data_IF_252417934147
#
_entry.id   IF_252417934147
#
_cell.length_a   1.000
_cell.length_b   1.000
_cell.length_c   1.000
_cell.angle_alpha   90.00
_cell.angle_beta   90.00
_cell.angle_gamma   90.00
#
_symmetry.space_group_name_H-M   'P 1'
#
loop_
_entity.id
_entity.type
_entity.pdbx_description
1 polymer ?
#
# COMPACT_ATOMS: atom_id res chain seq x y z
N UNK A 1 28.12 -67.46 -57.87
CA UNK A 1 26.93 -66.48 -56.96
C UNK A 1 27.01 -65.41 -57.23
N UNK A 2 26.23 -64.38 -57.65
CA UNK A 2 25.70 -62.70 -57.62
C UNK A 2 26.96 -61.89 -58.59
N UNK A 3 27.03 -61.44 -59.68
CA UNK A 3 25.94 -60.57 -60.00
C UNK A 3 26.35 -58.88 -59.35
N UNK A 4 26.54 -57.95 -60.74
CA UNK A 4 26.78 -56.88 -60.95
C UNK A 4 27.12 -55.66 -59.69
N UNK A 5 27.70 -54.51 -60.30
CA UNK A 5 27.24 -53.57 -61.26
C UNK A 5 28.03 -51.96 -60.83
N UNK A 6 28.87 -51.55 -61.77
CA UNK A 6 28.09 -50.03 -62.51
C UNK A 6 27.92 -49.12 -61.81
N UNK A 7 28.27 -47.74 -61.46
CA UNK A 7 28.05 -46.59 -62.01
C UNK A 7 28.90 -45.08 -61.40
N UNK A 8 28.89 -44.35 -62.01
CA UNK A 8 29.79 -42.83 -61.79
C UNK A 8 29.31 -42.03 -60.78
N UNK A 9 30.06 -41.46 -60.38
CA UNK A 9 29.61 -40.15 -59.20
C UNK A 9 29.80 -39.07 -59.85
N UNK A 10 28.36 -38.60 -60.26
CA UNK A 10 28.09 -37.31 -60.55
C UNK A 10 28.41 -36.28 -59.69
N UNK A 11 28.73 -34.86 -59.88
CA UNK A 11 29.06 -33.70 -58.92
C UNK A 11 27.40 -33.24 -58.62
N UNK A 12 27.49 -32.55 -57.78
CA UNK A 12 26.20 -31.68 -56.98
C UNK A 12 26.71 -30.60 -56.52
N UNK A 13 25.89 -29.03 -56.99
CA UNK A 13 26.67 -28.18 -56.83
C UNK A 13 26.36 -27.14 -55.17
N UNK A 14 27.72 -26.69 -54.83
CA UNK A 14 27.19 -25.92 -53.80
C UNK A 14 25.83 -25.10 -53.45
N UNK A 15 24.68 -24.92 -52.91
CA UNK A 15 23.94 -24.23 -52.74
C UNK A 15 24.55 -22.82 -51.85
N UNK A 16 24.60 -21.59 -52.36
CA UNK A 16 24.81 -20.77 -51.74
C UNK A 16 23.52 -19.64 -51.19
N UNK A 17 23.77 -20.10 -49.76
CA UNK A 17 22.25 -19.47 -48.98
C UNK A 17 22.38 -18.04 -48.44
N UNK A 18 21.78 -17.17 -48.57
CA UNK A 18 22.20 -15.58 -47.86
C UNK A 18 21.77 -15.74 -46.68
N UNK A 19 22.90 -14.91 -45.84
CA UNK A 19 23.17 -15.12 -44.53
C UNK A 19 21.67 -13.67 -44.18
N UNK A 20 20.81 -14.00 -43.69
CA UNK A 20 19.67 -13.70 -43.05
C UNK A 20 20.15 -12.85 -41.95
N UNK A 21 20.01 -11.40 -41.71
CA UNK A 21 20.22 -10.90 -40.23
C UNK A 21 19.45 -11.80 -38.98
N UNK A 22 20.25 -11.94 -38.35
CA UNK A 22 19.67 -12.58 -36.82
C UNK A 22 19.34 -11.14 -35.85
N UNK A 23 17.98 -11.87 -35.88
CA UNK A 23 17.61 -10.45 -35.00
C UNK A 23 17.92 -11.06 -33.58
N UNK A 24 18.86 -10.25 -32.89
CA UNK A 24 19.56 -10.28 -31.82
C UNK A 24 18.44 -10.73 -30.38
N UNK A 25 18.27 -11.51 -29.87
CA UNK A 25 17.48 -11.82 -29.07
C UNK A 25 17.61 -10.89 -27.42
N UNK A 26 16.92 -10.30 -26.63
CA UNK A 26 17.53 -9.88 -25.67
C UNK A 26 18.16 -10.90 -24.77
N UNK A 27 19.42 -10.57 -23.99
CA UNK A 27 20.44 -11.58 -23.62
C UNK A 27 19.33 -11.88 -21.83
N UNK A 28 18.90 -12.79 -21.53
CA UNK A 28 18.44 -13.29 -21.12
C UNK A 28 19.42 -14.00 -19.75
N UNK A 29 20.21 -13.06 -19.01
CA UNK A 29 20.95 -12.92 -17.88
C UNK A 29 20.62 -12.33 -16.88
N UNK A 30 20.02 -12.35 -15.59
CA UNK A 30 19.54 -11.54 -15.07
C UNK A 30 20.05 -10.79 -13.96
N UNK A 31 20.83 -10.23 -14.32
CA UNK A 31 21.54 -8.50 -13.90
C UNK A 31 21.24 -7.78 -15.32
N UNK A 32 20.24 -7.03 -16.08
CA UNK A 32 20.07 -6.18 -16.86
C UNK A 32 21.37 -5.55 -17.09
N UNK A 33 22.15 -4.87 -17.82
CA UNK A 33 23.17 -3.89 -17.92
C UNK A 33 22.20 -2.48 -17.86
N UNK A 34 22.21 -1.75 -16.82
CA UNK A 34 21.71 -0.43 -16.89
C UNK A 34 22.17 0.86 -17.79
N UNK A 35 21.33 0.10 -19.03
CA UNK A 35 21.67 1.51 -20.06
C UNK A 35 20.86 2.46 -20.43
N UNK A 36 21.68 3.74 -19.88
CA UNK A 36 20.82 4.71 -19.93
C UNK A 36 20.48 5.15 -21.67
N UNK A 37 18.79 4.69 -21.41
CA UNK A 37 17.79 4.77 -22.90
C UNK A 37 17.68 6.65 -22.86
N UNK A 38 17.61 7.42 -23.59
CA UNK A 38 16.26 8.30 -23.86
C UNK A 38 15.04 8.11 -24.35
N UNK A 39 14.48 8.71 -23.55
CA UNK A 39 13.12 8.09 -23.63
C UNK A 39 12.10 8.09 -25.09
N UNK A 40 12.15 7.10 -25.59
CA UNK A 40 11.63 6.92 -26.97
C UNK A 40 10.05 7.79 -27.02
N UNK A 41 9.80 8.62 -27.63
CA UNK A 41 8.35 8.86 -27.83
C UNK A 41 7.79 8.49 -29.25
N UNK A 42 6.46 8.21 -29.09
CA UNK A 42 5.42 8.62 -29.77
C UNK A 42 4.50 9.10 -29.01
N UNK A 43 3.96 10.39 -28.75
CA UNK A 43 2.45 11.14 -28.09
C UNK A 43 1.46 10.20 -28.45
N UNK A 44 0.63 9.79 -26.99
CA UNK A 44 -0.31 9.31 -26.47
C UNK A 44 -0.82 10.38 -25.47
N UNK A 45 -1.69 10.87 -25.62
CA UNK A 45 -2.83 11.92 -24.64
C UNK A 45 -2.95 10.52 -23.94
N UNK A 46 -2.63 10.01 -22.98
CA UNK A 46 -2.92 9.56 -21.58
C UNK A 46 -3.79 10.48 -21.19
N UNK A 47 -5.18 10.48 -20.63
CA UNK A 47 -5.78 10.84 -20.13
C UNK A 47 -5.84 10.97 -18.60
N UNK A 48 -5.99 11.31 -17.48
CA UNK A 48 -5.92 11.07 -15.88
C UNK A 48 -7.10 10.03 -15.95
N UNK A 49 -6.58 8.87 -16.17
CA UNK A 49 -7.66 7.72 -16.46
C UNK A 49 -7.46 6.85 -15.22
N UNK A 50 -9.29 7.06 -14.73
CA UNK A 50 -9.93 5.73 -14.35
C UNK A 50 -11.34 5.38 -14.33
N UNK A 51 -11.73 4.35 -14.41
CA UNK A 51 -12.62 4.45 -15.14
C UNK A 51 -14.04 4.06 -13.39
N UNK A 52 -15.08 4.66 -13.83
CA UNK A 52 -16.49 4.63 -13.00
C UNK A 52 -16.16 2.80 -12.40
N UNK A 53 -16.29 2.78 -11.36
CA UNK A 53 -16.44 1.23 -10.76
C UNK A 53 -17.65 1.66 -10.13
N UNK A 54 -18.86 0.46 -10.28
CA UNK A 54 -19.80 0.22 -9.49
C UNK A 54 -19.33 -0.61 -8.47
N UNK A 55 -19.40 -0.15 -6.96
CA UNK A 55 -19.55 -1.31 -5.99
C UNK A 55 -20.71 -1.95 -5.45
N UNK A 56 -21.11 -3.28 -6.38
CA UNK A 56 -22.46 -4.07 -6.51
C UNK A 56 -23.22 -4.21 -5.22
N UNK A 57 -22.13 -4.59 -4.12
CA UNK A 57 -22.81 -5.09 -2.93
C UNK A 57 -23.09 -3.50 -1.94
N UNK A 58 -22.78 -2.79 -2.08
CA UNK A 58 -22.73 -1.10 -1.39
C UNK A 58 -24.50 -0.21 -2.25
N UNK A 59 -23.99 -0.81 -3.02
CA UNK A 59 -24.80 0.43 -4.29
C UNK A 59 -23.98 1.47 -4.42
N UNK A 60 -22.85 1.63 -4.05
CA UNK A 60 -21.98 2.65 -4.28
C UNK A 60 -21.31 3.20 -5.53
N UNK A 61 -21.14 4.45 -5.77
CA UNK A 61 -20.35 4.70 -6.88
C UNK A 61 -19.09 5.14 -6.53
N UNK A 62 -17.66 4.40 -7.09
CA UNK A 62 -16.38 4.56 -6.60
C UNK A 62 -15.53 5.28 -7.75
N UNK A 63 -14.28 5.93 -7.69
CA UNK A 63 -13.99 6.95 -8.91
C UNK A 63 -12.18 7.06 -7.77
N UNK A 64 -11.81 7.11 -8.54
CA UNK A 64 -10.02 7.48 -8.33
C UNK A 64 -9.38 8.04 -9.20
N UNK A 65 -8.56 9.03 -8.82
CA UNK A 65 -7.02 10.07 -9.59
C UNK A 65 -6.54 9.78 -8.78
N UNK A 66 -5.47 8.90 -9.31
CA UNK A 66 -3.62 8.50 -9.08
C UNK A 66 -3.67 9.74 -9.53
N UNK A 67 -2.68 10.68 -8.33
CA UNK A 67 -1.82 11.49 -8.53
C UNK A 67 -0.16 10.94 -8.92
N UNK A 68 0.39 11.53 -9.93
CA UNK A 68 1.48 10.97 -10.39
C UNK A 68 2.64 11.60 -9.57
N UNK A 69 3.39 11.28 -8.95
CA UNK A 69 4.39 11.62 -8.03
C UNK A 69 5.97 11.33 -8.69
N UNK A 70 7.09 11.74 -8.76
CA UNK A 70 8.84 11.84 -9.22
C UNK A 70 9.22 10.84 -8.12
N UNK A 71 9.53 9.78 -8.92
CA UNK A 71 10.32 8.85 -8.47
C UNK A 71 11.00 9.02 -7.44
N UNK A 72 10.77 8.28 -6.32
CA UNK A 72 11.95 8.13 -5.00
C UNK A 72 13.39 7.58 -5.08
N UNK A 73 13.57 7.98 -4.09
CA UNK A 73 15.52 6.94 -4.28
C UNK A 73 14.85 6.04 -4.04
N UNK A 74 15.43 4.96 -5.17
CA UNK A 74 15.13 3.34 -4.90
C UNK A 74 13.90 2.70 -5.48
N UNK A 75 13.04 4.05 -6.18
CA UNK A 75 11.80 3.39 -6.67
C UNK A 75 10.62 3.84 -5.23
N UNK A 76 10.92 4.25 -3.85
CA UNK A 76 10.54 4.50 -2.99
C UNK A 76 9.57 6.16 -2.91
N UNK A 77 8.61 6.04 -3.58
CA UNK A 77 7.91 7.27 -3.49
C UNK A 77 6.34 7.01 -2.90
N UNK A 78 5.92 8.32 -2.45
CA UNK A 78 4.37 7.69 -2.19
C UNK A 78 3.50 7.48 -3.18
N UNK A 79 2.46 6.88 -3.30
CA UNK A 79 1.20 6.43 -3.59
C UNK A 79 0.23 7.15 -3.16
N UNK A 80 -0.38 8.51 -3.77
CA UNK A 80 -1.38 9.48 -3.17
C UNK A 80 -2.28 9.04 -4.29
N UNK A 81 -3.84 9.14 -3.95
CA UNK A 81 -4.80 9.05 -4.75
C UNK A 81 -5.59 10.07 -3.79
N UNK A 82 -6.80 10.78 -5.14
CA UNK A 82 -8.17 10.80 -4.47
C UNK A 82 -9.14 9.77 -5.09
N UNK A 83 -9.64 9.55 -3.98
CA UNK A 83 -10.93 8.56 -3.86
C UNK A 83 -12.18 9.35 -3.62
N UNK A 84 -13.19 9.04 -4.70
CA UNK A 84 -14.64 9.56 -4.33
C UNK A 84 -15.43 7.93 -4.25
N UNK A 85 -16.22 8.00 -2.85
CA UNK A 85 -16.98 6.85 -2.97
C UNK A 85 -18.78 7.89 -2.37
N UNK A 86 -19.73 7.80 -3.44
CA UNK A 86 -21.11 8.34 -2.92
C UNK A 86 -21.73 8.30 -1.54
N UNK A 87 -20.77 6.94 -1.07
CA UNK A 87 -21.83 6.25 0.09
C UNK A 87 -20.85 7.86 1.79
N UNK A 88 -19.29 8.22 1.10
CA UNK A 88 -18.76 8.86 2.18
C UNK A 88 -19.10 10.38 2.34
N UNK A 89 -19.11 10.70 3.61
CA UNK A 89 -19.51 12.05 3.98
C UNK A 89 -18.61 13.31 3.32
N UNK A 90 -18.59 14.47 4.59
CA UNK A 90 -17.77 15.30 4.08
C UNK A 90 -16.27 14.86 4.52
N UNK A 91 -15.37 15.68 4.22
CA UNK A 91 -13.59 15.16 4.40
C UNK A 91 -13.11 17.02 3.58
N UNK A 92 -11.75 16.96 4.06
CA UNK A 92 -11.04 17.81 3.64
C UNK A 92 -10.80 18.02 2.31
N UNK A 93 -11.43 16.79 1.69
CA UNK A 93 -11.21 17.23 -0.19
C UNK A 93 -12.74 17.18 -0.79
N UNK A 94 -13.69 17.40 0.65
CA UNK A 94 -15.06 17.64 -0.10
C UNK A 94 -16.14 16.32 0.17
N UNK A 95 -17.17 16.59 -0.20
CA UNK A 95 -18.02 15.38 0.09
C UNK A 95 -17.51 14.30 -1.07
N UNK A 96 -17.80 13.33 -0.67
CA UNK A 96 -17.21 11.76 -1.15
C UNK A 96 -15.90 12.15 -1.45
N UNK A 97 -15.13 12.91 -1.27
CA UNK A 97 -13.89 12.72 -1.40
C UNK A 97 -13.07 12.35 -0.59
N UNK A 98 -11.89 11.88 -0.62
CA UNK A 98 -10.90 11.22 0.44
C UNK A 98 -9.25 11.28 -0.24
N UNK A 99 -8.21 11.60 0.54
CA UNK A 99 -7.09 11.16 -0.21
C UNK A 99 -6.04 11.05 1.08
N UNK A 100 -4.85 10.36 0.32
CA UNK A 100 -3.93 10.46 1.85
C UNK A 100 -3.54 8.71 2.12
N UNK A 101 -2.79 8.46 2.82
CA UNK A 101 -2.20 7.11 3.09
C UNK A 101 -3.24 6.56 4.10
N UNK A 102 -4.25 7.12 4.74
CA UNK A 102 -5.04 6.68 5.58
C UNK A 102 -4.72 7.29 7.00
N UNK A 103 -5.47 6.36 8.10
CA UNK A 103 -5.05 6.81 9.67
C UNK A 103 -5.35 5.97 10.37
N UNK A 104 -5.05 6.07 11.86
CA UNK A 104 -5.37 5.13 12.52
C UNK A 104 -6.37 6.09 13.28
N UNK A 105 -7.49 5.10 13.92
CA UNK A 105 -8.49 6.45 14.35
C UNK A 105 -9.07 5.42 15.70
N UNK A 106 -9.67 6.38 17.15
CA UNK A 106 -10.28 5.74 17.77
C UNK A 106 -12.02 5.21 16.94
N UNK A 107 -12.47 3.88 17.81
CA UNK A 107 -13.72 3.41 16.97
C UNK A 107 -14.90 4.17 16.98
N UNK A 108 -15.70 4.86 16.65
CA UNK A 108 -16.71 5.73 16.78
C UNK A 108 -17.69 4.92 16.93
N UNK A 109 -18.49 4.21 15.83
CA UNK A 109 -19.57 3.06 15.24
C UNK A 109 -20.06 2.91 16.17
N UNK A 110 -19.63 2.13 17.72
CA UNK A 110 -19.88 1.64 18.73
C UNK A 110 -20.55 2.53 19.87
N UNK A 111 -19.89 3.22 19.86
CA UNK A 111 -19.66 4.36 21.18
C UNK A 111 -19.05 5.13 20.75
N UNK A 112 -19.09 6.41 21.94
CA UNK A 112 -17.94 7.82 22.24
C UNK A 112 -16.66 7.07 22.54
N UNK A 113 -15.37 7.48 22.05
CA UNK A 113 -14.21 7.07 23.05
C UNK A 113 -14.55 7.75 24.48
N UNK A 114 -13.61 6.81 25.02
CA UNK A 114 -13.49 6.43 26.41
C UNK A 114 -12.50 7.35 27.13
N UNK A 115 -11.40 7.23 25.84
CA UNK A 115 -9.32 7.74 25.67
C UNK A 115 -9.05 6.37 26.65
N UNK A 116 -9.26 5.45 27.04
CA UNK A 116 -8.67 4.62 27.86
C UNK A 116 -8.03 3.32 27.00
N UNK A 117 -6.77 3.35 27.30
CA UNK A 117 -5.82 2.43 25.90
C UNK A 117 -5.30 1.47 27.11
N UNK A 118 -5.83 1.12 27.86
CA UNK A 118 -5.59 0.07 28.76
C UNK A 118 -5.40 -0.15 30.42
N UNK A 119 -5.72 -1.10 30.84
CA UNK A 119 -5.94 -1.42 32.74
C UNK A 119 -4.42 -0.76 32.81
N UNK A 120 -4.87 0.40 33.94
CA UNK A 120 -3.49 1.23 34.45
C UNK A 120 -3.84 1.02 36.02
N UNK A 121 -5.27 0.63 36.56
CA UNK A 121 -5.53 0.50 37.77
C UNK A 121 -5.93 1.63 38.53
N UNK A 122 -6.00 2.68 37.54
CA UNK A 122 -7.00 4.35 37.68
C UNK A 122 -8.31 4.76 37.21
N UNK A 123 -8.68 5.14 37.69
CA UNK A 123 -10.57 5.09 37.35
C UNK A 123 -10.17 6.54 36.13
N UNK A 124 -9.94 6.43 34.76
CA UNK A 124 -9.44 7.73 33.89
C UNK A 124 -10.64 8.36 33.28
N UNK A 125 -11.97 7.34 33.28
CA UNK A 125 -13.03 8.11 33.11
C UNK A 125 -13.78 8.60 34.06
N UNK A 126 -13.54 8.58 35.18
CA UNK A 126 -13.78 9.33 36.46
C UNK A 126 -15.62 9.26 36.92
N UNK A 127 -16.09 7.68 36.20
CA UNK A 127 -16.90 7.31 37.04
C UNK A 127 -17.51 6.33 38.25
N UNK A 128 -16.28 6.69 39.01
CA UNK A 128 -15.97 5.61 39.98
C UNK A 128 -15.45 4.40 40.81
N UNK A 129 -15.20 4.08 39.45
CA UNK A 129 -14.70 2.12 39.24
C UNK A 129 -13.50 2.32 38.51
N UNK A 130 -12.73 1.38 38.62
CA UNK A 130 -11.62 1.53 38.36
C UNK A 130 -11.27 1.07 36.98
N UNK A 131 -10.91 1.10 35.52
CA UNK A 131 -11.19 1.07 34.31
C UNK A 131 -11.19 -0.26 34.43
N UNK A 132 -12.15 -0.92 33.66
CA UNK A 132 -11.85 -2.64 33.33
C UNK A 132 -10.97 -2.64 31.39
N UNK A 133 -11.39 -4.12 31.27
CA UNK A 133 -10.69 -4.17 30.11
C UNK A 133 -12.13 -4.02 28.89
N UNK A 134 -13.46 -4.10 29.32
CA UNK A 134 -14.70 -3.80 28.70
C UNK A 134 -14.86 -2.18 28.09
N UNK A 135 -13.59 -1.29 28.83
CA UNK A 135 -14.15 0.08 28.52
C UNK A 135 -12.66 0.18 27.95
N UNK A 136 -11.81 -0.23 27.52
CA UNK A 136 -10.79 0.27 26.66
C UNK A 136 -11.09 0.29 25.31
N UNK A 137 -10.92 1.22 25.06
CA UNK A 137 -11.26 1.94 23.62
C UNK A 137 -10.70 1.04 22.10
N UNK A 138 -11.69 0.64 21.05
CA UNK A 138 -11.32 -0.15 20.07
C UNK A 138 -10.69 0.82 19.06
N UNK A 139 -9.59 0.40 18.00
CA UNK A 139 -9.12 1.15 16.99
C UNK A 139 -9.68 0.51 15.77
N UNK A 140 -9.72 1.35 14.52
CA UNK A 140 -9.57 0.84 12.84
C UNK A 140 -8.98 1.76 12.73
N UNK A 141 -8.05 0.68 11.26
CA UNK A 141 -6.84 1.03 10.53
C UNK A 141 -7.18 1.73 9.15
N UNK A 142 -5.87 1.95 9.26
CA UNK A 142 -6.33 3.03 7.59
C UNK A 142 -7.13 2.06 6.56
N UNK A 143 -7.56 1.15 6.62
CA UNK A 143 -7.98 0.23 5.43
C UNK A 143 -9.58 -0.08 6.03
N UNK A 144 -9.98 1.02 7.19
CA UNK A 144 -11.24 0.98 7.59
C UNK A 144 -11.62 0.14 8.44
N UNK A 145 -10.63 -1.19 8.81
CA UNK A 145 -10.80 -2.56 9.58
C UNK A 145 -10.87 -2.25 10.88
N UNK A 146 -11.64 -2.77 11.52
CA UNK A 146 -11.30 -2.61 12.66
C UNK A 146 -10.49 -3.63 13.13
N UNK A 147 -9.04 -3.02 14.47
CA UNK A 147 -8.46 -3.78 14.73
C UNK A 147 -8.52 -4.37 16.37
N UNK A 148 -7.90 -6.14 16.33
CA UNK A 148 -8.43 -7.01 17.45
C UNK A 148 -6.63 -7.26 17.56
N UNK A 149 -6.96 -7.01 19.22
CA UNK A 149 -5.48 -7.10 19.77
C UNK A 149 -5.29 -8.52 19.55
N UNK A 150 -4.02 -8.83 19.71
CA UNK A 150 -3.44 -10.16 19.36
C UNK A 150 -1.96 -10.20 20.76
N UNK A 151 -1.51 -11.74 20.72
CA UNK A 151 -0.72 -12.05 21.33
C UNK A 151 1.01 -11.24 21.28
N UNK A 152 1.30 -10.99 22.60
CA UNK A 152 2.22 -9.91 22.58
C UNK A 152 2.29 -8.14 22.36
N UNK A 153 0.74 -7.59 22.34
CA UNK A 153 0.58 -6.12 22.47
C UNK A 153 0.55 -5.64 20.93
N UNK A 154 0.70 -6.74 20.10
CA UNK A 154 0.14 -6.39 18.73
C UNK A 154 -1.13 -6.25 18.44
N UNK A 155 -1.82 -5.71 17.01
CA UNK A 155 -3.12 -5.52 16.62
C UNK A 155 -2.81 -6.20 15.08
N UNK A 156 -4.27 -6.78 14.44
CA UNK A 156 -4.40 -7.00 13.43
C UNK A 156 -5.74 -6.35 12.69
N UNK A 157 -6.14 -6.44 11.46
CA UNK A 157 -7.28 -6.23 10.84
C UNK A 157 -8.49 -6.94 11.30
N UNK A 158 -9.40 -6.92 11.68
CA UNK A 158 -10.62 -7.91 12.05
C UNK A 158 -10.97 -8.98 10.85
N UNK A 159 -11.25 -7.88 10.06
CA UNK A 159 -11.05 -8.82 8.52
C UNK A 159 -9.63 -9.04 7.99
N UNK A 160 -9.27 -9.94 7.55
CA UNK A 160 -7.90 -9.64 7.31
C UNK A 160 -7.58 -9.72 5.67
N UNK A 161 -6.64 -9.02 5.54
CA UNK A 161 -6.76 -8.28 4.07
C UNK A 161 -5.10 -8.12 3.72
N UNK A 162 -4.74 -7.11 4.17
CA UNK A 162 -3.07 -6.80 3.89
C UNK A 162 -1.98 -7.63 4.81
N UNK A 163 -2.23 -8.15 5.83
CA UNK A 163 -1.64 -8.90 6.85
C UNK A 163 -0.68 -8.22 7.23
N UNK A 164 -1.38 -6.72 7.76
CA UNK A 164 -0.18 -5.69 8.49
C UNK A 164 -0.38 -6.06 10.12
N UNK A 165 0.86 -5.74 10.22
CA UNK A 165 0.74 -6.03 12.25
C UNK A 165 0.86 -4.44 13.00
N UNK A 166 -0.27 -3.85 13.85
CA UNK A 166 -0.14 -2.95 14.07
C UNK A 166 0.71 -2.93 15.69
N UNK A 167 1.58 -1.94 15.86
CA UNK A 167 2.02 -1.95 17.38
C UNK A 167 1.68 -0.91 18.33
N UNK A 168 1.74 -0.64 18.97
CA UNK A 168 1.66 0.78 20.25
C UNK A 168 2.81 1.17 20.29
N UNK A 169 3.82 2.61 19.62
CA UNK A 169 5.23 3.03 20.36
C UNK A 169 4.79 4.33 20.64
N UNK A 170 5.22 4.70 22.12
CA UNK A 170 4.99 5.89 22.52
C UNK A 170 3.25 6.34 22.72
N UNK A 171 2.79 7.32 22.27
CA UNK A 171 1.41 7.56 21.99
C UNK A 171 1.49 7.29 20.54
N UNK A 172 1.95 6.73 19.54
CA UNK A 172 1.82 7.08 18.43
C UNK A 172 1.39 5.05 18.01
N UNK A 173 1.55 5.03 16.96
CA UNK A 173 1.44 3.20 16.21
C UNK A 173 2.22 2.89 15.23
N UNK A 174 2.99 2.20 15.34
CA UNK A 174 3.99 1.48 13.91
C UNK A 174 2.76 0.23 13.56
N UNK A 175 3.29 -0.06 12.02
CA UNK A 175 2.60 -0.57 11.32
C UNK A 175 3.17 -1.03 10.08
N UNK A 176 3.82 -2.55 10.47
CA UNK A 176 4.39 -3.24 9.80
C UNK A 176 3.68 -4.25 8.72
N UNK A 177 3.91 -3.45 7.11
CA UNK A 177 3.33 -4.32 6.47
C UNK A 177 4.48 -5.99 5.74
N UNK A 178 3.56 -6.55 5.36
CA UNK A 178 4.07 -7.67 4.22
C UNK A 178 4.87 -7.47 3.44
N UNK A 179 5.29 -6.32 2.93
CA UNK A 179 6.62 -6.00 1.69
C UNK A 179 7.89 -5.72 2.91
N UNK A 180 7.66 -5.53 4.22
CA UNK A 180 8.89 -5.31 5.01
C UNK A 180 8.98 -3.59 4.90
N UNK A 181 8.09 -3.05 4.49
CA UNK A 181 7.61 -1.56 4.96
C UNK A 181 7.28 -1.64 6.46
N UNK A 182 7.99 -0.13 7.04
CA UNK A 182 7.44 0.19 8.28
C UNK A 182 7.09 1.29 8.05
N UNK A 183 6.20 1.82 8.93
CA UNK A 183 5.05 3.08 8.82
C UNK A 183 4.61 3.46 10.18
N UNK A 184 4.73 4.71 10.31
CA UNK A 184 5.06 5.15 11.88
C UNK A 184 3.57 6.30 11.33
N UNK A 185 2.32 6.15 12.65
CA UNK A 185 1.72 6.92 12.63
C UNK A 185 1.98 7.82 13.82
N UNK A 186 1.33 9.44 14.14
CA UNK A 186 1.23 10.03 15.26
C UNK A 186 2.25 9.92 16.14
N UNK A 187 3.79 9.51 15.46
CA UNK A 187 4.63 9.46 16.61
C UNK A 187 4.60 10.97 17.41
N UNK A 188 4.48 12.26 16.55
CA UNK A 188 5.02 13.31 16.77
C UNK A 188 3.27 14.07 16.97
N UNK A 189 3.12 15.22 18.04
CA UNK A 189 2.02 16.06 18.11
C UNK A 189 1.59 16.36 16.73
N UNK A 190 2.07 16.53 16.17
CA UNK A 190 1.97 17.18 14.31
C UNK A 190 1.02 16.23 13.65
N UNK A 191 1.40 15.08 14.02
CA UNK A 191 0.49 14.03 13.17
C UNK A 191 -0.40 13.08 13.95
N UNK A 192 -0.94 14.14 14.53
CA UNK A 192 -2.03 13.74 15.75
C UNK A 192 -3.33 14.84 15.93
N UNK A 193 -4.84 14.23 15.64
CA UNK A 193 -5.77 14.72 15.61
C UNK A 193 -6.48 14.49 16.79
N UNK A 194 -6.20 15.70 17.41
CA UNK A 194 -6.83 15.22 19.53
C UNK A 194 -8.01 16.52 20.01
N UNK A 195 -8.36 16.66 21.06
CA UNK A 195 -8.78 18.02 21.70
C UNK A 195 -8.37 18.84 21.53
N UNK A 196 -9.06 19.67 22.08
CA UNK A 196 -8.28 21.50 22.15
C UNK A 196 -7.42 21.69 23.53
N UNK A 197 -7.25 20.81 24.11
CA UNK A 197 -6.30 20.66 25.34
C UNK A 197 -5.47 19.89 24.69
N UNK A 198 -5.09 19.09 23.78
CA UNK A 198 -4.04 18.27 23.02
C UNK A 198 -4.04 16.72 24.09
N UNK A 199 -4.83 16.29 25.05
CA UNK A 199 -4.48 15.50 26.09
C UNK A 199 -5.48 14.01 25.59
N UNK A 200 -6.22 14.22 24.46
CA UNK A 200 -7.36 12.93 24.18
C UNK A 200 -6.91 13.18 22.39
N UNK A 201 -5.85 11.97 22.06
CA UNK A 201 -6.16 11.72 20.60
C UNK A 201 -7.14 10.77 20.16
N UNK A 202 -7.55 11.15 19.31
CA UNK A 202 -8.65 10.43 18.44
C UNK A 202 -7.73 10.38 17.30
N UNK A 203 -7.26 10.48 16.64
CA UNK A 203 -6.44 9.91 15.21
C UNK A 203 -4.77 10.08 15.04
N UNK A 204 -4.57 9.02 14.37
CA UNK A 204 -3.10 9.30 14.47
C UNK A 204 -2.85 9.30 13.16
N UNK A 205 -2.09 10.30 12.31
CA UNK A 205 -1.94 10.12 10.92
C UNK A 205 -0.39 9.60 10.44
N UNK A 206 -0.50 9.22 9.05
CA UNK A 206 0.57 8.79 8.88
C UNK A 206 2.02 9.77 8.74
N UNK A 207 2.84 9.51 9.52
CA UNK A 207 4.16 10.74 9.44
C UNK A 207 5.17 10.18 9.12
N UNK A 208 5.51 9.09 9.20
CA UNK A 208 6.70 8.31 7.97
C UNK A 208 6.82 7.23 7.62
N UNK A 209 7.34 6.74 6.77
CA UNK A 209 7.02 5.06 5.59
C UNK A 209 8.69 5.04 5.78
N UNK A 210 9.40 3.79 6.28
CA UNK A 210 10.66 3.20 5.40
C UNK A 210 10.84 1.86 5.06
N UNK A 211 11.08 1.59 3.92
CA UNK A 211 11.38 0.52 3.37
C UNK A 211 12.46 -0.43 3.81
N UNK A 212 11.81 -1.68 3.59
CA UNK A 212 12.92 -2.84 3.90
C UNK A 212 14.53 -2.29 2.99
N UNK A 213 15.01 -1.17 2.62
CA UNK A 213 16.05 -1.25 2.62
C UNK A 213 16.65 0.02 3.32
N UNK A 214 16.28 0.42 4.39
CA UNK A 214 16.11 1.53 5.45
C UNK A 214 16.15 2.82 4.14
N UNK A 215 15.07 3.20 3.27
CA UNK A 215 14.94 4.27 2.80
C UNK A 215 13.88 5.08 3.77
N UNK A 216 14.02 6.31 4.23
CA UNK A 216 12.98 6.88 5.22
C UNK A 216 12.39 7.93 4.29
N UNK A 217 11.29 8.13 4.66
CA UNK A 217 10.33 9.21 4.17
C UNK A 217 9.27 10.19 5.41
N UNK A 218 9.41 11.35 5.79
CA UNK A 218 8.65 11.93 6.55
C UNK A 218 7.61 13.10 6.16
#
# INVERSE_FOLDING_TARGET
MLVAGCWLLSAAPACNCPFLPQKQHPNKNGVAPNSVSLPSGPGSIAGLGEAFQPLLSAGSARYAIQIDLPRGVAGHAPQLKLQYDSALGDSPASLGWTYGPGAISRQVDKGLPRYLDGPNGLDDDHDTVVDNAEEVDQFVGPDGEELVPIDGGSYRARIEGSFSRYRRIGDGWQVDLKSGTRLVYGETPGARVTDAAGTRIYRWLLESSTDANGNRRG
#
